data_IF_919596106146
#
_entry.id   IF_919596106146
#
_cell.length_a   1.000
_cell.length_b   1.000
_cell.length_c   1.000
_cell.angle_alpha   90.00
_cell.angle_beta   90.00
_cell.angle_gamma   90.00
#
_symmetry.space_group_name_H-M   'P 1'
#
loop_
_entity.id
_entity.type
_entity.pdbx_description
1 polymer ?
#
# COMPACT_ATOMS: atom_id res chain seq x y z
N UNK A 1 -4.68 -0.35 -50.79
CA UNK A 1 -4.72 -1.94 -49.98
C UNK A 1 -4.12 -1.17 -48.70
N UNK A 2 -3.21 -0.21 -48.40
CA UNK A 2 -2.38 0.04 -47.24
C UNK A 2 -3.03 0.68 -46.27
N UNK A 3 -3.89 1.74 -46.89
CA UNK A 3 -4.90 2.37 -45.48
C UNK A 3 -5.69 1.53 -45.06
N UNK A 4 -5.99 0.10 -45.86
CA UNK A 4 -6.71 -0.97 -45.09
C UNK A 4 -6.41 -1.38 -43.70
N UNK A 5 -4.73 -1.76 -44.51
CA UNK A 5 -3.56 -2.51 -43.10
C UNK A 5 -3.29 -1.74 -41.96
N UNK A 6 -3.44 -0.38 -42.38
CA UNK A 6 -3.19 0.65 -41.16
C UNK A 6 -4.39 0.43 -40.03
N UNK A 7 -5.61 0.55 -40.97
CA UNK A 7 -6.70 0.51 -39.83
C UNK A 7 -7.04 -0.75 -38.83
N UNK A 8 -6.60 -1.83 -39.59
CA UNK A 8 -6.93 -3.31 -39.02
C UNK A 8 -5.64 -3.16 -38.09
N UNK A 9 -4.59 -2.72 -38.10
CA UNK A 9 -3.35 -2.48 -36.73
C UNK A 9 -3.96 -1.62 -35.94
N UNK A 10 -4.45 -0.71 -36.22
CA UNK A 10 -5.04 0.54 -35.32
C UNK A 10 -6.27 -0.29 -34.67
N UNK A 11 -7.12 -1.17 -35.06
CA UNK A 11 -8.25 -1.76 -34.43
C UNK A 11 -7.64 -3.05 -33.66
N UNK A 12 -6.47 -3.55 -34.18
CA UNK A 12 -6.20 -4.34 -33.23
C UNK A 12 -4.77 -4.19 -31.96
N UNK A 13 -4.49 -2.83 -31.88
CA UNK A 13 -4.03 -2.40 -30.99
C UNK A 13 -5.06 -2.12 -29.92
N UNK A 14 -5.98 -1.36 -30.31
CA UNK A 14 -7.54 -1.22 -29.43
C UNK A 14 -8.09 -2.46 -28.76
N UNK A 15 -7.91 -3.50 -28.59
CA UNK A 15 -8.51 -4.46 -28.33
C UNK A 15 -7.56 -5.34 -27.58
N UNK A 16 -6.99 -4.62 -27.21
CA UNK A 16 -6.23 -4.94 -25.57
C UNK A 16 -7.29 -5.19 -24.77
N UNK A 17 -7.42 -6.57 -23.99
CA UNK A 17 -7.90 -7.21 -22.72
C UNK A 17 -7.71 -5.81 -22.05
N UNK A 18 -9.05 -5.41 -21.53
CA UNK A 18 -9.70 -4.54 -20.51
C UNK A 18 -8.76 -5.30 -19.35
N UNK A 19 -7.57 -4.57 -18.87
CA UNK A 19 -7.25 -4.98 -17.48
C UNK A 19 -7.66 -4.93 -16.32
N UNK A 20 -8.16 -5.56 -15.93
CA UNK A 20 -9.57 -5.98 -14.91
C UNK A 20 -8.63 -5.80 -13.37
N UNK A 21 -8.72 -4.98 -12.89
CA UNK A 21 -7.55 -4.42 -11.58
C UNK A 21 -8.26 -5.43 -10.43
N UNK A 22 -7.67 -6.35 -9.84
CA UNK A 22 -7.99 -6.90 -8.46
C UNK A 22 -7.80 -5.61 -7.40
N UNK A 23 -9.22 -5.43 -7.15
CA UNK A 23 -9.00 -3.92 -5.63
C UNK A 23 -9.62 -4.68 -4.61
N UNK A 24 -8.40 -4.52 -3.56
CA UNK A 24 -8.72 -5.14 -2.64
C UNK A 24 -8.02 -4.18 -1.16
N UNK A 25 -9.62 -3.50 -0.93
CA UNK A 25 -9.60 -2.90 0.47
C UNK A 25 -9.44 -3.83 1.74
N UNK A 26 -8.86 -3.41 2.41
CA UNK A 26 -8.51 -4.19 3.98
C UNK A 26 -8.21 -3.04 5.05
N UNK A 27 -8.45 -3.76 6.35
CA UNK A 27 -7.66 -2.75 7.23
C UNK A 27 -7.33 -2.92 8.55
N UNK A 28 -7.41 -2.42 9.96
CA UNK A 28 -7.60 -3.02 11.13
C UNK A 28 -7.58 -1.62 11.99
N UNK A 29 -8.56 -2.22 12.87
CA UNK A 29 -9.59 -1.43 14.01
C UNK A 29 -8.27 -1.76 15.27
N UNK A 30 -7.76 -0.61 16.08
CA UNK A 30 -6.72 -1.18 16.77
C UNK A 30 -7.12 0.01 18.36
N UNK A 31 -7.54 -0.40 19.60
CA UNK A 31 -7.71 0.32 20.94
C UNK A 31 -6.20 -0.21 21.93
N UNK A 32 -5.88 0.74 22.12
CA UNK A 32 -4.69 0.73 23.58
C UNK A 32 -5.70 1.24 24.94
N UNK A 33 -5.86 0.74 25.96
CA UNK A 33 -5.69 1.10 26.94
C UNK A 33 -4.07 1.09 28.19
N UNK A 34 -3.97 2.42 28.21
CA UNK A 34 -2.32 3.36 28.65
C UNK A 34 -2.56 3.51 29.95
N UNK A 35 -1.64 3.09 31.12
CA UNK A 35 -1.68 4.22 32.40
C UNK A 35 -0.25 4.65 32.39
N UNK A 36 -0.03 5.75 32.89
CA UNK A 36 0.75 6.45 32.88
C UNK A 36 1.66 6.87 34.58
N UNK A 37 1.11 5.76 35.29
CA UNK A 37 1.38 5.56 36.80
C UNK A 37 0.71 6.73 37.73
N UNK A 38 -0.37 7.27 37.17
CA UNK A 38 -1.49 8.24 37.54
C UNK A 38 -2.67 8.09 37.29
N UNK A 39 -2.66 8.08 35.47
CA UNK A 39 -4.40 7.89 34.76
C UNK A 39 -4.38 6.72 33.98
N UNK A 40 -5.17 6.36 33.65
CA UNK A 40 -5.56 5.67 32.52
C UNK A 40 -6.04 6.58 31.35
N UNK A 41 -6.07 6.19 30.47
CA UNK A 41 -6.10 6.36 28.66
C UNK A 41 -6.34 5.63 28.01
N UNK A 42 -7.25 5.47 27.12
CA UNK A 42 -7.95 5.13 26.04
C UNK A 42 -7.70 5.52 24.94
N UNK A 43 -6.90 5.20 23.99
CA UNK A 43 -7.09 5.78 22.69
C UNK A 43 -6.76 5.50 21.05
N UNK A 44 -6.61 5.62 20.13
CA UNK A 44 -6.18 5.09 19.30
C UNK A 44 -4.63 4.23 19.13
N UNK A 45 -4.64 2.66 18.98
CA UNK A 45 -3.25 1.88 18.96
C UNK A 45 -2.79 1.54 17.44
N UNK A 46 -2.56 2.57 16.73
CA UNK A 46 -2.24 2.77 15.34
C UNK A 46 -3.14 1.78 14.46
N UNK A 47 -4.42 1.67 14.07
CA UNK A 47 -5.78 1.44 12.96
C UNK A 47 -5.08 1.89 12.07
N UNK A 48 -5.69 1.18 10.83
CA UNK A 48 -5.36 1.62 9.50
C UNK A 48 -6.23 1.09 8.27
N UNK A 49 -6.11 1.64 7.44
CA UNK A 49 -7.09 1.55 6.00
C UNK A 49 -6.02 1.29 5.25
N UNK A 50 -6.16 0.39 4.33
CA UNK A 50 -5.39 0.07 2.82
C UNK A 50 -6.33 -0.21 1.92
N UNK A 51 -5.81 0.48 0.95
CA UNK A 51 -6.00 -0.29 -0.82
C UNK A 51 -4.90 -0.42 -1.43
N UNK A 52 -5.06 -1.95 -2.03
CA UNK A 52 -3.94 -2.44 -3.09
C UNK A 52 -5.20 -2.68 -4.09
N UNK A 53 -4.49 -2.40 -5.61
CA UNK A 53 -4.95 -2.95 -6.73
C UNK A 53 -3.73 -3.46 -7.17
N UNK A 54 -4.18 -4.38 -8.13
CA UNK A 54 -2.63 -5.62 -9.11
C UNK A 54 -3.89 -5.79 -10.21
N UNK A 55 -2.68 -5.48 -11.27
CA UNK A 55 -3.32 -5.61 -12.50
C UNK A 55 -2.44 -6.35 -13.42
N UNK A 56 -3.27 -7.62 -14.13
CA UNK A 56 -1.61 -8.20 -15.36
C UNK A 56 -1.61 -7.81 -16.49
N UNK A 57 -0.30 -7.19 -16.68
CA UNK A 57 0.23 -6.26 -17.91
C UNK A 57 0.35 -7.45 -19.17
N UNK A 58 0.20 -8.94 -18.74
CA UNK A 58 1.05 -9.86 -19.79
C UNK A 58 2.19 -10.44 -20.03
N UNK A 59 2.47 -11.51 -20.69
CA UNK A 59 3.55 -12.37 -20.32
C UNK A 59 5.06 -11.93 -19.02
N UNK A 60 4.10 -12.35 -17.96
CA UNK A 60 4.40 -12.43 -16.58
C UNK A 60 4.72 -11.48 -15.48
N UNK A 61 4.29 -10.25 -16.27
CA UNK A 61 4.09 -8.87 -15.96
C UNK A 61 3.04 -8.65 -14.88
N UNK A 62 3.39 -7.41 -13.85
CA UNK A 62 1.95 -7.15 -13.65
C UNK A 62 2.29 -5.53 -13.05
N UNK A 63 1.43 -4.43 -12.75
CA UNK A 63 1.43 -3.33 -12.24
C UNK A 63 0.72 -3.33 -10.86
N UNK A 64 1.53 -2.66 -9.83
CA UNK A 64 0.46 -2.63 -8.79
C UNK A 64 0.14 -1.23 -8.30
N UNK A 65 -0.27 -1.06 -6.92
CA UNK A 65 -0.68 0.12 -6.02
C UNK A 65 -0.74 -0.49 -4.74
N UNK A 66 -0.50 0.57 -3.79
CA UNK A 66 -0.86 0.21 -2.74
C UNK A 66 -0.54 1.65 -1.70
N UNK A 67 -1.72 2.09 -1.20
CA UNK A 67 -1.88 3.27 -0.29
C UNK A 67 -2.24 2.45 1.39
N UNK A 68 -1.99 3.14 2.24
CA UNK A 68 -2.26 2.76 3.89
C UNK A 68 -2.08 4.33 4.33
N UNK A 69 -3.73 4.49 4.80
CA UNK A 69 -3.79 5.75 5.87
C UNK A 69 -3.94 5.14 7.21
N UNK A 70 -3.19 6.14 8.30
CA UNK A 70 -3.81 6.01 9.89
C UNK A 70 -5.21 6.19 9.49
N UNK A 71 -5.30 5.35 10.48
CA UNK A 71 -6.86 5.65 10.95
C UNK A 71 -7.24 6.26 12.59
N UNK A 72 -7.90 7.66 12.42
CA UNK A 72 -8.21 7.49 14.47
C UNK A 72 -9.44 6.96 14.45
N UNK A 73 -9.35 5.32 15.37
CA UNK A 73 -10.39 5.13 15.49
C UNK A 73 -11.24 5.66 16.71
N UNK A 74 -10.74 6.44 17.71
CA UNK A 74 -11.55 7.33 18.89
C UNK A 74 -12.30 8.31 17.94
N UNK A 75 -11.80 8.67 17.01
CA UNK A 75 -12.45 10.22 16.47
C UNK A 75 -12.90 9.41 15.03
N UNK A 76 -12.91 8.21 14.57
CA UNK A 76 -13.86 7.79 13.13
C UNK A 76 -12.80 8.65 12.43
N UNK A 77 -12.13 9.16 12.03
CA UNK A 77 -11.28 10.11 11.00
C UNK A 77 -10.41 9.14 10.57
N UNK A 78 -10.02 9.12 8.88
CA UNK A 78 -8.65 9.24 8.73
C UNK A 78 -7.96 10.42 9.12
N UNK A 79 -6.44 10.21 9.19
CA UNK A 79 -5.62 11.15 9.57
C UNK A 79 -5.31 12.10 8.66
N UNK A 80 -6.08 13.03 8.31
CA UNK A 80 -5.70 14.18 7.19
C UNK A 80 -4.77 15.38 7.95
N UNK A 81 -3.98 15.38 8.86
CA UNK A 81 -3.19 16.22 8.88
C UNK A 81 -1.85 15.58 8.52
N UNK A 82 -1.43 14.15 7.99
CA UNK A 82 -0.20 13.30 7.68
C UNK A 82 -0.12 12.90 6.29
N UNK A 83 0.68 12.74 5.78
CA UNK A 83 0.79 12.45 4.43
C UNK A 83 0.24 10.75 4.56
N UNK A 84 -0.07 9.92 3.59
CA UNK A 84 -0.14 8.58 3.98
C UNK A 84 0.77 8.05 3.97
N UNK A 85 1.01 6.49 4.82
CA UNK A 85 1.79 6.12 5.39
C UNK A 85 2.32 5.69 4.07
N UNK A 86 1.96 5.14 3.37
CA UNK A 86 2.54 4.44 2.34
C UNK A 86 1.85 5.20 0.82
N UNK A 87 2.20 5.50 -0.22
CA UNK A 87 1.81 5.46 -1.00
C UNK A 87 2.69 5.32 -2.52
N UNK A 88 2.62 3.93 -2.56
CA UNK A 88 3.42 4.03 -4.37
C UNK A 88 2.17 2.71 -5.16
N UNK A 89 3.16 2.90 -6.43
CA UNK A 89 2.95 2.44 -7.49
C UNK A 89 4.15 1.38 -8.13
N UNK A 90 3.94 0.65 -8.96
CA UNK A 90 5.40 -0.31 -9.48
C UNK A 90 4.44 -1.15 -10.01
N UNK A 91 5.68 -2.18 -10.94
CA UNK A 91 5.45 -3.15 -12.01
C UNK A 91 6.55 -3.82 -11.57
N UNK A 92 6.39 -5.57 -11.53
CA UNK A 92 6.41 -6.35 -11.17
C UNK A 92 6.48 -7.40 -12.50
N UNK A 93 7.92 -8.60 -12.16
CA UNK A 93 7.81 -9.57 -13.08
C UNK A 93 8.73 -10.56 -13.01
N UNK A 94 9.19 -11.63 -13.45
CA UNK A 94 10.55 -12.46 -13.68
C UNK A 94 11.48 -11.87 -13.21
N UNK A 95 11.63 -10.88 -13.66
CA UNK A 95 13.11 -9.66 -13.00
C UNK A 95 13.54 -9.27 -11.93
N UNK A 96 12.06 -8.98 -11.26
CA UNK A 96 11.77 -8.57 -10.13
C UNK A 96 10.77 -7.30 -10.01
N UNK A 97 10.87 -6.18 -8.89
CA UNK A 97 10.27 -4.96 -8.90
C UNK A 97 10.63 -4.24 -9.01
N UNK A 98 10.40 -2.71 -9.32
CA UNK A 98 9.99 -1.75 -9.61
C UNK A 98 9.21 -0.90 -8.79
N UNK A 99 9.47 -0.20 -7.62
CA UNK A 99 8.71 0.80 -7.21
C UNK A 99 8.80 1.95 -6.94
N UNK A 100 8.11 3.05 -6.95
CA UNK A 100 8.17 4.54 -6.78
C UNK A 100 6.98 5.19 -5.99
N UNK A 101 7.55 6.00 -4.98
CA UNK A 101 6.43 6.25 -4.04
C UNK A 101 7.09 6.11 -2.72
N UNK A 102 6.12 7.05 -1.71
CA UNK A 102 6.11 6.97 -0.30
C UNK A 102 6.33 5.42 0.45
N UNK A 103 7.10 4.75 0.14
CA UNK A 103 7.08 3.31 1.26
C UNK A 103 8.21 3.02 2.21
N UNK A 104 8.06 1.73 2.74
CA UNK A 104 9.28 1.32 3.85
C UNK A 104 10.74 1.24 3.03
N UNK A 105 11.58 1.55 3.82
CA UNK A 105 13.00 1.41 3.35
C UNK A 105 13.53 -0.05 3.03
N UNK A 106 14.56 -0.38 2.35
CA UNK A 106 14.84 -1.92 2.27
C UNK A 106 15.18 -2.13 3.78
N UNK A 107 16.13 -1.58 4.30
CA UNK A 107 16.47 -2.12 5.97
C UNK A 107 15.12 -2.58 6.68
N UNK A 108 13.91 -1.57 6.56
CA UNK A 108 12.44 -2.04 7.06
C UNK A 108 11.84 -3.28 6.83
N UNK A 109 12.33 -3.09 5.50
CA UNK A 109 11.32 -4.82 4.78
C UNK A 109 12.20 -6.38 5.27
N UNK A 110 13.19 -5.69 5.24
CA UNK A 110 14.70 -7.13 5.49
C UNK A 110 14.76 -7.45 7.19
N UNK A 111 14.76 -5.91 7.59
CA UNK A 111 14.72 -5.93 9.58
C UNK A 111 13.92 -5.84 10.13
N UNK A 112 13.28 -4.93 10.00
CA UNK A 112 11.95 -3.94 10.46
C UNK A 112 11.20 -4.83 10.73
N UNK A 113 10.67 -5.65 9.82
CA UNK A 113 9.50 -6.56 9.90
C UNK A 113 9.27 -7.59 10.68
N UNK A 114 10.43 -8.23 11.12
CA UNK A 114 10.86 -9.11 11.61
C UNK A 114 10.79 -8.73 13.31
N UNK A 115 11.68 -7.73 13.82
CA UNK A 115 12.00 -7.34 14.97
C UNK A 115 10.97 -6.29 15.52
N UNK A 116 10.42 -5.54 14.93
CA UNK A 116 9.06 -4.60 15.12
C UNK A 116 7.94 -5.29 15.11
N UNK A 117 7.44 -5.94 16.72
CA UNK A 117 6.25 -7.12 17.09
C UNK A 117 5.77 -5.90 17.68
N UNK A 118 6.23 -5.19 18.37
CA UNK A 118 5.16 -4.44 19.44
C UNK A 118 4.25 -3.09 18.96
N UNK A 119 4.47 -2.82 17.32
CA UNK A 119 2.99 -1.60 16.44
C UNK A 119 3.36 -0.62 17.41
N UNK A 120 3.44 -0.33 18.81
CA UNK A 120 3.33 1.19 18.88
C UNK A 120 4.11 1.02 20.35
N UNK A 121 4.91 -0.07 21.24
CA UNK A 121 5.30 0.04 22.55
C UNK A 121 7.15 -0.56 22.73
N UNK A 122 7.33 -0.30 20.85
CA UNK A 122 8.43 -1.73 20.56
C UNK A 122 9.39 -0.60 20.68
N UNK A 123 9.64 0.62 20.65
CA UNK A 123 10.51 1.72 20.74
C UNK A 123 12.15 1.39 20.27
N UNK A 124 12.37 0.61 18.69
CA UNK A 124 13.20 0.20 17.98
C UNK A 124 13.56 1.38 17.63
N UNK A 125 15.41 1.91 17.55
CA UNK A 125 15.90 3.27 17.72
C UNK A 125 16.21 3.14 15.91
N UNK A 126 15.49 2.71 15.19
CA UNK A 126 15.28 3.33 13.46
C UNK A 126 14.73 4.58 13.95
N UNK A 127 14.33 4.98 14.42
CA UNK A 127 13.04 6.06 14.57
C UNK A 127 13.87 7.39 14.72
N UNK A 128 15.43 7.58 15.00
CA UNK A 128 16.54 8.64 15.12
C UNK A 128 16.23 9.64 14.00
#
# INVERSE_FOLDING_TARGET
MQKKLIAAAIAGALATPLAVADVAVSGSVRGAVKYDGSSWTMGNAGSRLRFKANSDLGNGQSAFVNYEFGVDSGKGSIQTGKTSRLAYVGIKGDWGQLSLGAQWSTMFNVVGTYIDKSNIHGGLGYWG
#
